data_IF_906132221143
#
_entry.id   IF_906132221143
#
_cell.length_a   1.000
_cell.length_b   1.000
_cell.length_c   1.000
_cell.angle_alpha   90.00
_cell.angle_beta   90.00
_cell.angle_gamma   90.00
#
_symmetry.space_group_name_H-M   'P 1'
#
loop_
_entity.id
_entity.type
_entity.pdbx_description
1 polymer ?
#
# COMPACT_ATOMS: atom_id res chain seq x y z
N UNK A 1 19.40 -12.65 5.97
CA UNK A 1 19.09 -11.20 6.59
C UNK A 1 18.17 -11.71 7.82
N UNK A 2 18.53 -11.05 9.00
CA UNK A 2 18.08 -11.28 10.22
C UNK A 2 16.62 -10.94 9.99
N UNK A 3 15.79 -11.29 11.14
CA UNK A 3 14.05 -11.44 10.83
C UNK A 3 13.67 -9.79 11.23
N UNK A 4 14.95 -8.81 12.39
CA UNK A 4 14.78 -7.37 12.58
C UNK A 4 15.17 -6.94 11.16
N UNK A 5 15.89 -7.08 10.90
CA UNK A 5 16.46 -6.62 9.02
C UNK A 5 15.05 -6.70 8.35
N UNK A 6 14.56 -7.96 8.23
CA UNK A 6 12.96 -7.39 7.47
C UNK A 6 12.53 -7.05 7.52
N UNK A 7 11.71 -7.19 8.94
CA UNK A 7 10.53 -5.84 9.57
C UNK A 7 11.05 -4.65 9.08
N UNK A 8 12.39 -3.79 9.48
CA UNK A 8 12.89 -2.72 9.24
C UNK A 8 12.59 -2.80 7.80
N UNK A 9 12.95 -3.31 7.03
CA UNK A 9 12.92 -3.27 5.15
C UNK A 9 10.96 -3.09 4.71
N UNK A 10 10.37 -3.70 5.03
CA UNK A 10 8.88 -4.07 5.66
C UNK A 10 8.27 -2.62 5.88
N UNK A 11 8.69 -1.92 7.20
CA UNK A 11 8.50 -0.65 7.66
C UNK A 11 8.77 0.47 6.50
N UNK A 12 9.95 0.47 5.60
CA UNK A 12 10.32 1.35 4.72
C UNK A 12 9.44 1.03 3.37
N UNK A 13 9.15 -0.07 2.74
CA UNK A 13 8.05 -0.46 2.20
C UNK A 13 6.59 -0.07 2.21
N UNK A 14 6.42 -0.11 3.51
CA UNK A 14 5.11 0.60 3.97
C UNK A 14 4.96 2.12 3.85
N UNK A 15 5.83 2.49 4.15
CA UNK A 15 6.42 4.12 4.17
C UNK A 15 6.13 4.63 2.58
N UNK A 16 6.82 3.71 2.02
CA UNK A 16 7.14 3.99 0.44
C UNK A 16 5.74 3.84 -0.17
N UNK A 17 5.06 2.84 0.16
CA UNK A 17 3.53 2.51 -0.30
C UNK A 17 2.87 3.74 -0.05
N UNK A 18 2.68 4.22 1.51
CA UNK A 18 1.87 5.68 1.24
C UNK A 18 2.38 7.14 0.61
N UNK A 19 3.73 7.03 0.26
CA UNK A 19 3.77 8.14 -0.24
C UNK A 19 3.45 7.88 -1.96
N UNK A 20 3.42 6.31 -2.85
CA UNK A 20 2.82 6.16 -3.68
C UNK A 20 1.30 6.77 -3.97
N UNK A 21 1.07 5.88 -2.72
CA UNK A 21 -0.46 6.22 -2.58
C UNK A 21 -1.06 7.92 -2.87
N UNK A 22 -0.28 8.98 -2.02
CA UNK A 22 -0.53 9.88 -1.72
C UNK A 22 -0.35 10.56 -3.43
N UNK A 23 1.17 10.67 -4.47
CA UNK A 23 1.56 10.74 -5.57
C UNK A 23 0.48 10.78 -6.50
N UNK A 24 -0.24 8.80 -6.58
CA UNK A 24 -0.81 8.29 -7.50
C UNK A 24 -0.39 7.47 -8.42
N UNK A 25 1.29 6.92 -8.00
CA UNK A 25 1.81 6.17 -8.32
C UNK A 25 1.89 4.52 -8.30
N UNK A 26 1.02 4.54 -9.16
CA UNK A 26 -0.02 2.97 -8.85
C UNK A 26 0.73 1.90 -9.36
N UNK A 27 1.87 1.54 -10.00
CA UNK A 27 2.68 0.69 -11.00
C UNK A 27 3.97 0.90 -10.03
N UNK A 28 4.39 1.73 -9.13
CA UNK A 28 5.31 1.67 -7.99
C UNK A 28 4.96 1.31 -7.32
N UNK A 29 3.67 1.36 -6.77
CA UNK A 29 2.77 0.68 -5.59
C UNK A 29 2.86 -0.66 -5.67
N UNK A 30 2.49 -1.48 -6.88
CA UNK A 30 2.31 -2.68 -7.20
C UNK A 30 3.52 -3.64 -7.13
N UNK A 31 4.30 -2.73 -7.63
CA UNK A 31 5.48 -3.49 -7.68
C UNK A 31 6.42 -3.38 -6.64
N UNK A 32 6.02 -2.11 -5.62
CA UNK A 32 6.48 -1.99 -3.91
C UNK A 32 5.89 -3.02 -2.97
N UNK A 33 4.42 -3.45 -3.35
CA UNK A 33 3.81 -4.47 -2.70
C UNK A 33 3.96 -5.88 -2.55
N UNK A 34 4.67 -6.32 -4.19
CA UNK A 34 4.77 -7.65 -4.29
C UNK A 34 6.46 -7.88 -3.61
N UNK A 35 7.27 -7.00 -3.23
CA UNK A 35 8.77 -6.86 -2.69
C UNK A 35 8.02 -6.87 -1.14
N UNK A 36 6.94 -6.38 -0.82
CA UNK A 36 6.86 -6.73 0.83
C UNK A 36 6.20 -8.13 0.95
N UNK A 37 5.24 -7.83 0.48
CA UNK A 37 4.86 -9.74 -0.03
C UNK A 37 5.60 -11.09 0.31
N UNK A 38 6.56 -10.79 -0.78
CA UNK A 38 7.76 -11.90 -0.82
C UNK A 38 8.80 -11.28 0.95
N UNK A 39 8.92 -10.43 0.82
CA UNK A 39 9.41 -10.49 2.79
C UNK A 39 8.54 -11.01 3.52
N UNK A 40 7.71 -10.60 3.79
CA UNK A 40 6.55 -11.47 4.80
C UNK A 40 6.46 -12.89 5.16
N UNK A 41 6.53 -13.39 3.61
CA UNK A 41 7.02 -15.09 3.46
C UNK A 41 7.87 -14.90 3.80
N UNK A 42 9.30 -14.65 4.11
CA UNK A 42 10.70 -15.27 3.87
C UNK A 42 10.60 -15.28 5.77
N UNK A 43 10.02 -13.94 6.41
CA UNK A 43 9.61 -13.72 7.90
C UNK A 43 9.07 -14.71 8.66
N UNK A 44 8.14 -15.35 7.96
CA UNK A 44 7.43 -16.49 7.95
C UNK A 44 7.86 -17.79 8.64
N UNK A 45 8.60 -17.57 7.78
CA UNK A 45 9.58 -19.38 7.45
C UNK A 45 10.48 -18.79 8.95
N UNK A 46 11.56 -17.84 9.06
CA UNK A 46 12.38 -17.64 10.17
C UNK A 46 11.69 -17.26 11.54
N UNK A 47 10.63 -17.09 11.83
CA UNK A 47 9.98 -17.11 12.48
C UNK A 47 9.72 -18.41 13.94
N UNK A 48 9.88 -19.28 12.75
CA UNK A 48 10.29 -20.82 13.00
C UNK A 48 11.45 -21.33 13.85
N UNK A 49 12.23 -20.74 13.80
CA UNK A 49 14.09 -20.96 13.77
C UNK A 49 14.69 -20.18 14.75
N UNK A 50 13.99 -19.08 14.91
CA UNK A 50 14.94 -17.91 15.79
C UNK A 50 14.38 -17.26 16.88
N UNK A 51 15.16 -17.59 17.84
CA UNK A 51 14.55 -16.81 19.18
C UNK A 51 15.73 -15.19 18.77
N UNK A 52 14.50 -13.55 18.90
CA UNK A 52 14.54 -12.81 18.89
C UNK A 52 15.34 -12.34 20.94
N UNK A 53 16.33 -11.69 21.01
CA UNK A 53 15.98 -11.13 22.40
C UNK A 53 15.15 -10.14 22.45
N UNK A 54 15.27 -9.59 23.90
CA UNK A 54 13.99 -8.50 24.62
C UNK A 54 13.81 -7.58 24.08
N UNK A 55 15.30 -7.18 23.71
CA UNK A 55 15.29 -5.43 23.11
C UNK A 55 14.95 -5.50 21.53
N UNK A 56 15.53 -6.62 20.34
CA UNK A 56 15.09 -7.16 19.17
C UNK A 56 13.20 -7.07 19.45
N UNK A 57 13.05 -7.99 20.17
CA UNK A 57 11.40 -7.80 20.20
C UNK A 57 10.71 -6.97 20.59
N UNK A 58 11.10 -5.86 21.53
CA UNK A 58 10.70 -4.38 21.53
C UNK A 58 10.40 -3.54 20.29
N UNK A 59 11.59 -3.67 19.67
CA UNK A 59 11.93 -2.96 18.64
C UNK A 59 11.13 -3.90 17.00
N UNK A 60 10.50 -4.99 17.41
CA UNK A 60 9.77 -5.89 16.22
C UNK A 60 8.53 -4.82 16.74
N UNK A 61 8.35 -4.77 17.91
CA UNK A 61 6.90 -4.35 18.02
C UNK A 61 6.28 -2.88 17.37
N UNK A 62 7.84 -1.89 17.79
CA UNK A 62 7.74 -0.68 17.34
C UNK A 62 7.48 -0.54 15.69
N UNK A 63 8.15 -1.40 15.08
CA UNK A 63 8.00 -1.33 13.78
C UNK A 63 6.70 -1.72 13.27
N UNK A 64 6.23 -2.66 13.98
CA UNK A 64 4.86 -3.53 13.51
C UNK A 64 3.54 -2.11 13.79
N UNK A 65 3.70 -1.44 14.77
CA UNK A 65 3.15 -0.30 14.81
C UNK A 65 3.23 0.95 13.81
N UNK A 66 4.40 1.05 13.29
CA UNK A 66 4.85 1.96 11.90
C UNK A 66 3.77 1.51 10.89
N UNK A 67 4.52 0.22 10.78
CA UNK A 67 3.69 -0.30 9.41
C UNK A 67 1.96 -0.48 9.36
N UNK A 68 1.64 -0.73 10.44
CA UNK A 68 0.06 -0.51 10.71
C UNK A 68 -0.94 0.76 10.47
N UNK A 69 -0.55 1.59 11.13
CA UNK A 69 -0.10 3.18 11.07
C UNK A 69 0.10 3.56 9.08
N UNK A 70 1.03 3.33 8.67
CA UNK A 70 1.54 3.54 7.01
C UNK A 70 0.32 2.70 6.69
N UNK A 71 -0.28 1.40 6.71
CA UNK A 71 -0.73 0.72 6.07
C UNK A 71 -2.45 1.09 5.72
N UNK A 72 -2.53 1.64 7.15
CA UNK A 72 -4.37 2.42 7.52
C UNK A 72 -4.72 3.68 6.71
N UNK A 73 -3.31 4.61 6.88
CA UNK A 73 -3.22 6.10 6.17
C UNK A 73 -3.21 5.65 4.82
N UNK A 74 -2.56 4.77 4.11
CA UNK A 74 -2.20 4.55 2.82
C UNK A 74 -4.04 3.63 1.80
N UNK A 75 -4.44 3.00 2.83
CA UNK A 75 -5.72 2.70 2.65
C UNK A 75 -6.59 3.72 2.12
N UNK A 76 -6.23 4.37 2.95
CA UNK A 76 -7.35 6.05 3.19
C UNK A 76 -7.16 6.74 1.68
N UNK A 77 -5.82 7.01 1.67
CA UNK A 77 -5.59 7.71 0.11
C UNK A 77 -6.28 6.78 -1.06
N UNK A 78 -6.24 5.51 -1.04
CA UNK A 78 -6.40 4.46 -2.09
C UNK A 78 -7.76 4.85 -2.08
N UNK A 79 -8.68 4.52 -1.08
CA UNK A 79 -10.10 4.92 -0.91
C UNK A 79 -10.46 5.91 -1.56
N UNK A 80 -10.26 7.29 -1.49
CA UNK A 80 -10.26 8.83 -1.59
C UNK A 80 -10.31 8.73 -3.19
N UNK A 81 -9.14 8.08 -3.50
CA UNK A 81 -8.51 8.43 -5.01
C UNK A 81 -9.64 7.58 -6.03
N UNK A 82 -10.04 6.20 -5.82
CA UNK A 82 -11.04 5.36 -6.64
C UNK A 82 -12.37 6.51 -6.39
N UNK A 83 -12.66 6.72 -5.40
CA UNK A 83 -13.68 7.35 -5.09
C UNK A 83 -14.26 8.44 -6.48
N UNK A 84 -12.62 9.47 -6.62
CA UNK A 84 -12.59 10.32 -7.30
C UNK A 84 -12.90 10.01 -8.82
N UNK A 85 -12.15 9.03 -9.28
CA UNK A 85 -12.40 8.07 -10.23
C UNK A 85 -13.44 7.46 -11.05
N UNK A 86 -14.16 6.49 -9.76
CA UNK A 86 -15.51 6.46 -10.08
C UNK A 86 -16.31 7.53 -10.48
N UNK A 87 -16.63 8.81 -9.77
CA UNK A 87 -17.27 9.97 -9.99
C UNK A 87 -17.23 10.56 -11.46
N UNK A 88 -15.98 10.57 -11.91
CA UNK A 88 -15.09 11.12 -12.70
C UNK A 88 -15.91 10.19 -13.80
N UNK A 89 -15.45 9.11 -14.28
CA UNK A 89 -16.51 8.23 -15.35
C UNK A 89 -17.68 8.13 -15.38
N UNK A 90 -18.40 8.46 -14.23
CA UNK A 90 -19.77 8.63 -14.32
C UNK A 90 -20.23 9.66 -14.71
N UNK A 91 -19.48 10.84 -14.46
CA UNK A 91 -19.80 12.54 -15.16
C UNK A 91 -19.39 12.44 -16.45
N UNK A 92 -18.19 11.47 -16.58
CA UNK A 92 -17.70 11.36 -18.31
C UNK A 92 -19.05 10.74 -19.40
N UNK A 93 -19.51 9.47 -18.98
CA UNK A 93 -20.59 8.99 -19.11
C UNK A 93 -22.21 9.68 -19.20
N UNK A 94 -22.26 10.67 -18.40
CA UNK A 94 -23.63 11.16 -18.79
C UNK A 94 -23.28 12.20 -19.36
N UNK A 95 -21.84 12.96 -19.98
CA UNK A 95 -22.26 14.28 -20.64
C UNK A 95 -21.96 13.32 -22.19
N UNK A 96 -21.59 12.37 -22.05
CA UNK A 96 -21.17 12.04 -23.63
C UNK A 96 -22.76 10.97 -24.48
N UNK A 97 -23.48 11.15 -23.49
CA UNK A 97 -25.37 10.36 -23.22
C UNK A 97 -25.94 11.77 -23.93
N UNK A 98 -25.15 13.02 -23.14
CA UNK A 98 -26.26 14.43 -23.20
C UNK A 98 -25.81 15.03 -24.58
N UNK A 99 -24.88 14.82 -25.09
CA UNK A 99 -24.38 15.79 -25.56
C UNK A 99 -23.71 15.13 -26.91
N UNK A 100 -22.95 13.90 -26.82
CA UNK A 100 -22.73 12.95 -27.97
C UNK A 100 -24.32 12.41 -28.65
N UNK A 101 -25.20 12.64 -28.12
CA UNK A 101 -26.09 12.35 -28.78
C UNK A 101 -27.25 13.36 -29.91
N UNK A 102 -26.60 14.82 -29.10
CA UNK A 102 -27.14 16.35 -29.98
C UNK A 102 -25.94 16.51 -31.04
N UNK A 103 -25.29 15.23 -31.41
CA UNK A 103 -23.89 15.31 -32.76
C UNK A 103 -24.23 15.20 -33.69
N UNK A 104 -25.28 14.00 -33.87
CA UNK A 104 -25.58 13.13 -34.91
C UNK A 104 -26.87 13.49 -35.60
N UNK A 105 -27.50 14.56 -35.22
CA UNK A 105 -29.05 14.59 -35.84
C UNK A 105 -28.45 16.48 -36.32
#
# INVERSE_FOLDING_TARGET
>A
MSELTIYKTICCLSEDLLLFAKTGAWDEMITTEEKRRALIEQVKMLSENGRLTEKESGQKVDLIQRILSADTETKTWVEQRMILLQNGFKTERRLLKTYGSHALS
#
